data_IF_020350271485
#
_entry.id   IF_020350271485
#
_cell.length_a   1.000
_cell.length_b   1.000
_cell.length_c   1.000
_cell.angle_alpha   90.00
_cell.angle_beta   90.00
_cell.angle_gamma   90.00
#
_symmetry.space_group_name_H-M   'P 1'
#
loop_
_entity.id
_entity.type
_entity.pdbx_description
1 polymer ?
#
# COMPACT_ATOMS: atom_id res chain seq x y z
N UNK A 1 21.64 55.37 33.90
CA UNK A 1 21.73 55.28 32.20
C UNK A 1 21.76 53.91 31.69
N UNK A 2 21.03 53.54 30.84
CA UNK A 2 21.32 52.59 29.77
C UNK A 2 21.85 51.08 30.30
N UNK A 3 20.89 50.28 29.48
CA UNK A 3 20.49 50.05 28.73
C UNK A 3 19.41 48.79 28.84
N UNK A 4 18.04 48.98 29.01
CA UNK A 4 16.77 47.22 28.86
C UNK A 4 17.28 46.27 27.79
N UNK A 5 17.30 45.12 27.80
CA UNK A 5 17.69 43.87 26.84
C UNK A 5 16.71 43.22 27.57
N UNK A 6 15.19 43.27 27.05
CA UNK A 6 14.33 42.21 27.13
C UNK A 6 15.00 41.10 25.56
N UNK A 7 15.43 40.07 26.35
CA UNK A 7 15.43 38.94 25.61
C UNK A 7 14.08 37.96 25.01
N UNK A 8 13.63 38.61 24.40
CA UNK A 8 12.42 37.83 24.40
C UNK A 8 12.27 36.41 23.66
N UNK A 9 12.38 35.40 24.16
CA UNK A 9 12.21 33.87 23.52
C UNK A 9 11.27 34.04 22.87
N UNK A 10 11.31 33.96 21.32
CA UNK A 10 10.90 33.46 20.32
C UNK A 10 10.29 32.14 20.47
N UNK A 11 9.26 31.44 20.99
CA UNK A 11 8.83 30.35 20.99
C UNK A 11 8.42 29.98 19.80
N UNK A 12 9.26 29.77 18.53
CA UNK A 12 8.32 28.95 17.23
C UNK A 12 7.86 27.59 17.76
N UNK A 13 6.06 27.86 17.82
CA UNK A 13 5.46 27.33 17.81
C UNK A 13 5.64 26.39 16.70
N UNK A 14 6.70 25.00 16.76
CA UNK A 14 6.78 23.82 15.80
C UNK A 14 4.99 23.41 15.63
N UNK A 15 4.61 23.50 14.63
CA UNK A 15 3.30 23.00 14.26
C UNK A 15 3.93 21.69 13.51
N UNK A 16 3.98 20.65 14.46
CA UNK A 16 3.79 19.68 13.99
C UNK A 16 2.53 19.37 13.48
N UNK A 17 2.63 19.19 12.05
CA UNK A 17 1.34 18.85 11.34
C UNK A 17 1.24 17.50 11.56
N UNK A 18 0.72 16.54 12.57
CA UNK A 18 0.04 15.34 12.99
C UNK A 18 -0.91 15.30 12.18
N UNK A 19 -0.83 14.95 10.55
CA UNK A 19 -1.72 14.35 9.47
C UNK A 19 -2.81 13.30 10.87
N UNK A 20 -3.45 13.95 11.00
CA UNK A 20 -4.52 12.86 12.28
C UNK A 20 -5.48 12.39 10.97
N UNK A 21 -5.44 10.81 11.21
CA UNK A 21 -6.09 9.72 10.34
C UNK A 21 -7.36 9.99 10.37
N UNK A 22 -7.82 9.90 9.17
CA UNK A 22 -9.34 10.60 9.20
C UNK A 22 -10.08 9.39 10.25
N UNK A 23 -11.47 10.07 11.05
CA UNK A 23 -11.89 9.34 11.76
C UNK A 23 -12.86 8.28 11.38
N UNK A 24 -12.97 8.22 9.53
CA UNK A 24 -13.75 7.22 9.02
C UNK A 24 -12.76 5.72 9.15
N UNK A 25 -11.68 6.02 8.90
CA UNK A 25 -10.65 4.85 9.12
C UNK A 25 -10.90 3.84 10.34
N UNK A 26 -11.18 4.75 11.67
CA UNK A 26 -11.47 3.82 12.67
C UNK A 26 -12.73 3.02 12.93
N UNK A 27 -13.88 3.25 11.82
CA UNK A 27 -15.12 2.34 12.06
C UNK A 27 -14.68 0.86 11.36
N UNK A 28 -15.72 0.28 11.77
CA UNK A 28 -15.90 -1.21 11.37
C UNK A 28 -16.39 -1.38 9.73
N UNK A 29 -15.90 -2.36 9.31
CA UNK A 29 -16.64 -2.78 7.70
C UNK A 29 -18.25 -2.83 7.86
N UNK A 30 -18.64 -2.39 7.19
CA UNK A 30 -19.79 -1.86 6.90
C UNK A 30 -20.44 -2.47 5.47
N UNK A 31 -21.54 -3.84 5.67
CA UNK A 31 -21.84 -4.37 4.89
C UNK A 31 -22.84 -3.62 3.62
N UNK A 32 -23.85 -2.99 4.54
CA UNK A 32 -25.07 -2.28 3.60
C UNK A 32 -26.18 -2.93 3.58
N UNK A 33 -27.11 -2.63 3.16
CA UNK A 33 -28.32 -3.01 2.86
C UNK A 33 -29.00 -3.07 1.27
N UNK A 34 -27.90 -2.99 0.20
CA UNK A 34 -28.23 -3.21 -1.18
C UNK A 34 -28.27 -5.10 -1.09
N UNK A 35 -28.27 -5.39 -2.33
CA UNK A 35 -28.75 -6.68 -2.84
C UNK A 35 -27.36 -7.21 -3.70
N UNK A 36 -26.48 -6.59 -3.85
CA UNK A 36 -25.19 -6.85 -4.50
C UNK A 36 -24.23 -7.25 -4.18
N UNK A 37 -22.87 -7.86 -4.71
CA UNK A 37 -22.15 -8.88 -3.95
C UNK A 37 -20.77 -8.19 -4.17
N UNK A 38 -20.24 -6.80 -3.77
CA UNK A 38 -18.91 -6.46 -4.00
C UNK A 38 -17.87 -6.78 -3.03
N UNK A 39 -16.56 -6.59 -3.50
CA UNK A 39 -15.49 -6.83 -2.99
C UNK A 39 -15.02 -5.69 -2.76
N UNK A 40 -15.17 -4.81 -1.64
CA UNK A 40 -14.60 -3.93 -1.05
C UNK A 40 -13.47 -4.12 0.17
N UNK A 41 -12.54 -2.88 0.31
CA UNK A 41 -11.70 -2.91 1.37
C UNK A 41 -11.65 -2.11 2.58
N UNK A 42 -11.93 -2.35 3.73
CA UNK A 42 -11.72 -2.04 4.95
C UNK A 42 -10.37 -1.59 5.67
N UNK A 43 -9.97 -0.92 6.07
CA UNK A 43 -9.03 -0.63 7.03
C UNK A 43 -9.08 -0.92 8.83
N UNK A 44 -8.40 -1.89 9.16
CA UNK A 44 -7.91 -2.15 10.56
C UNK A 44 -7.23 -1.32 10.92
N UNK A 45 -7.59 -0.48 11.71
CA UNK A 45 -6.44 0.43 12.34
C UNK A 45 -5.90 -0.19 13.69
N UNK A 46 -6.49 -1.33 13.95
CA UNK A 46 -5.38 -1.94 15.03
C UNK A 46 -4.22 -3.00 14.30
N UNK A 47 -4.36 -3.04 13.18
CA UNK A 47 -3.52 -3.74 12.52
C UNK A 47 -2.94 -3.15 11.54
N UNK A 48 -3.35 -2.12 11.46
CA UNK A 48 -2.60 -1.22 10.12
C UNK A 48 -2.62 -1.83 9.07
N UNK A 49 -3.21 -2.76 8.20
CA UNK A 49 -3.80 -3.53 7.31
C UNK A 49 -5.52 -3.28 7.06
N UNK A 50 -5.43 -3.59 5.46
CA UNK A 50 -6.57 -3.06 4.19
C UNK A 50 -6.86 -4.78 4.19
N UNK A 51 -8.14 -5.22 4.84
CA UNK A 51 -9.14 -6.46 4.20
C UNK A 51 -9.85 -6.01 3.88
N UNK A 52 -10.27 -7.61 2.87
CA UNK A 52 -11.22 -7.12 1.27
C UNK A 52 -12.88 -7.84 3.01
N UNK A 53 -13.73 -7.37 2.68
CA UNK A 53 -14.68 -7.36 2.99
C UNK A 53 -16.05 -7.53 1.72
N UNK A 54 -17.22 -7.92 2.12
CA UNK A 54 -18.21 -8.19 1.28
C UNK A 54 -19.34 -6.90 2.07
N UNK A 55 -19.31 -6.06 0.55
CA UNK A 55 -20.38 -4.82 0.49
C UNK A 55 -21.12 -5.30 -0.50
N UNK A 56 -22.37 -4.23 -0.38
CA UNK A 56 -24.01 -5.29 -0.60
C UNK A 56 -24.32 -4.03 -1.60
N UNK A 57 -23.59 -2.62 -2.06
CA UNK A 57 -23.80 -2.06 -3.21
C UNK A 57 -24.45 -0.64 -2.24
N UNK A 58 -25.53 -0.83 -1.33
CA UNK A 58 -25.62 0.62 -0.70
C UNK A 58 -25.31 0.68 0.72
N UNK A 59 -25.68 2.26 1.18
CA UNK A 59 -25.25 2.54 2.46
C UNK A 59 -24.53 2.36 2.79
N UNK A 60 -23.98 2.00 3.87
CA UNK A 60 -22.37 1.38 4.73
C UNK A 60 -22.14 3.03 5.33
N UNK A 61 -20.57 2.68 5.88
CA UNK A 61 -19.59 3.95 5.75
C UNK A 61 -18.41 3.99 5.00
N UNK A 62 -17.63 5.01 5.46
CA UNK A 62 -16.91 5.67 4.57
C UNK A 62 -15.11 4.57 4.66
N UNK A 63 -15.39 3.76 5.46
CA UNK A 63 -14.16 2.97 5.58
C UNK A 63 -14.34 1.90 4.37
N UNK A 64 -14.49 2.54 3.61
CA UNK A 64 -14.81 1.37 2.04
C UNK A 64 -13.89 2.20 1.24
N UNK A 65 -12.98 1.46 0.49
CA UNK A 65 -12.08 1.37 -0.52
C UNK A 65 -12.50 0.30 -2.05
N UNK A 66 -12.11 0.61 -3.03
CA UNK A 66 -11.83 -0.16 -4.25
C UNK A 66 -10.79 -1.13 -3.96
N UNK A 67 -10.10 -0.94 -3.81
CA UNK A 67 -8.84 -1.58 -3.66
C UNK A 67 -7.69 -1.11 -2.44
N UNK A 68 -6.93 -1.99 -1.84
CA UNK A 68 -5.89 -1.80 -1.03
C UNK A 68 -4.91 -0.90 -0.82
N UNK A 69 -3.98 -0.70 -2.48
CA UNK A 69 -3.67 0.69 -2.47
C UNK A 69 -4.17 2.08 -1.91
N UNK A 70 -5.72 2.16 -2.68
CA UNK A 70 -6.63 3.67 -1.89
C UNK A 70 -6.80 3.42 -0.24
N UNK A 71 -6.94 2.52 0.20
CA UNK A 71 -7.63 2.23 1.16
C UNK A 71 -6.02 2.09 2.05
N UNK A 72 -4.89 1.82 2.12
CA UNK A 72 -3.93 2.08 3.11
C UNK A 72 -3.04 3.72 2.85
N UNK A 73 -3.23 4.36 1.46
CA UNK A 73 -2.96 6.11 1.22
C UNK A 73 -4.29 6.89 1.91
N UNK A 74 -5.47 6.35 1.83
CA UNK A 74 -6.46 6.61 2.66
C UNK A 74 -6.02 7.02 4.28
N UNK A 75 -6.01 5.58 5.18
CA UNK A 75 -6.00 5.59 6.36
C UNK A 75 -4.70 5.12 7.32
N UNK A 76 -3.48 4.57 6.43
CA UNK A 76 -2.31 4.47 7.23
C UNK A 76 -1.25 4.87 7.38
N UNK A 77 -0.52 5.42 8.59
CA UNK A 77 0.19 6.71 8.86
C UNK A 77 1.66 5.98 7.81
N UNK A 78 1.99 4.64 7.84
CA UNK A 78 2.81 4.07 7.11
C UNK A 78 2.70 3.70 5.54
N UNK A 79 1.76 4.89 5.05
CA UNK A 79 1.28 4.27 3.75
C UNK A 79 2.87 4.85 2.65
N UNK A 80 3.14 5.87 2.97
CA UNK A 80 4.13 5.64 2.08
C UNK A 80 5.38 4.44 1.99
N UNK A 81 5.52 3.76 2.66
CA UNK A 81 6.51 2.70 2.99
C UNK A 81 5.84 1.26 2.35
N UNK A 82 4.49 1.39 1.95
CA UNK A 82 3.61 0.25 1.32
C UNK A 82 3.29 0.79 0.05
N UNK A 83 2.97 1.92 0.29
CA UNK A 83 2.33 1.73 -1.58
C UNK A 83 2.44 3.59 -1.61
N UNK A 84 3.77 3.74 -1.68
CA UNK A 84 4.60 5.29 -2.32
C UNK A 84 4.10 6.18 -3.22
N UNK A 85 3.61 7.14 -3.06
CA UNK A 85 3.14 8.24 -3.95
C UNK A 85 3.96 8.17 -5.25
N UNK A 86 5.08 8.07 -5.07
CA UNK A 86 6.24 8.02 -6.56
C UNK A 86 6.41 6.23 -6.24
N UNK A 87 5.01 5.99 -7.36
CA UNK A 87 5.40 4.37 -7.82
C UNK A 87 6.75 3.63 -8.33
N UNK A 88 7.44 4.47 -8.47
CA UNK A 88 9.24 4.08 -8.99
C UNK A 88 9.62 3.64 -7.61
N UNK A 89 9.23 4.07 -6.21
CA UNK A 89 10.12 3.60 -5.53
C UNK A 89 9.82 2.44 -4.73
N UNK A 90 8.37 1.80 -4.98
CA UNK A 90 8.29 0.67 -4.79
C UNK A 90 9.16 -0.33 -6.02
N UNK A 91 9.32 0.09 -6.67
CA UNK A 91 10.07 -0.93 -7.77
C UNK A 91 11.39 -1.97 -6.98
N UNK A 92 11.88 -1.03 -6.03
CA UNK A 92 12.97 -1.69 -4.54
C UNK A 92 12.30 -2.32 -3.71
N UNK A 93 11.21 -2.75 -3.46
CA UNK A 93 10.61 -3.43 -2.54
C UNK A 93 10.83 -5.10 -2.99
N UNK A 94 10.40 -5.82 -1.96
CA UNK A 94 10.53 -7.23 -2.10
C UNK A 94 8.99 -7.59 -2.40
N UNK A 95 8.61 -8.62 -3.31
CA UNK A 95 7.05 -8.73 -3.64
C UNK A 95 6.53 -9.47 -2.37
N UNK A 96 5.31 -9.13 -2.65
CA UNK A 96 4.77 -9.50 -0.87
C UNK A 96 3.24 -10.75 -1.34
N UNK A 97 4.06 -12.16 -1.02
CA UNK A 97 2.88 -12.52 -1.59
C UNK A 97 1.24 -12.27 -0.73
N UNK A 98 1.36 -11.59 0.63
CA UNK A 98 0.41 -11.58 0.98
C UNK A 98 -0.06 -12.88 2.23
N UNK A 99 -1.30 -12.74 3.01
CA UNK A 99 -1.54 -13.85 4.10
C UNK A 99 -3.24 -14.29 4.07
N UNK A 100 -3.72 -13.44 2.50
CA UNK A 100 -5.28 -14.46 2.43
C UNK A 100 -4.95 -15.70 1.81
N UNK A 101 -6.26 -16.10 0.68
CA UNK A 101 -6.31 -17.52 0.22
C UNK A 101 -6.66 -17.29 -0.98
N UNK A 102 -6.44 -16.19 -1.58
CA UNK A 102 -6.52 -16.09 -3.06
C UNK A 102 -5.34 -16.22 -3.88
N UNK A 103 -5.10 -16.78 -5.62
CA UNK A 103 -4.36 -17.04 -6.03
C UNK A 103 -4.83 -15.94 -7.17
N UNK A 104 -4.01 -15.16 -7.29
CA UNK A 104 -4.44 -13.74 -7.93
C UNK A 104 -2.70 -13.72 -8.86
N UNK A 105 -2.50 -13.91 -10.32
CA UNK A 105 -1.43 -13.90 -11.02
C UNK A 105 -1.13 -11.85 -11.33
N UNK A 106 0.01 -11.97 -10.27
CA UNK A 106 0.76 -10.09 -10.54
C UNK A 106 1.93 -10.12 -10.50
N UNK A 107 2.14 -9.06 -11.33
CA UNK A 107 3.94 -8.68 -11.94
C UNK A 107 4.58 -8.16 -10.26
N UNK A 108 5.66 -8.50 -10.57
CA UNK A 108 6.62 -7.08 -9.47
C UNK A 108 7.92 -7.53 -10.39
N UNK A 109 8.69 -6.08 -10.00
CA UNK A 109 10.14 -5.98 -10.39
C UNK A 109 10.88 -6.51 -9.64
N UNK A 110 11.66 -7.41 -10.45
CA UNK A 110 12.97 -7.57 -9.58
C UNK A 110 13.94 -6.80 -9.81
N UNK A 111 14.54 -6.00 -9.30
CA UNK A 111 15.56 -4.53 -9.38
C UNK A 111 16.58 -5.08 -9.65
N UNK A 112 17.18 -7.03 -8.93
CA UNK A 112 18.55 -7.11 -8.64
C UNK A 112 18.69 -7.88 -10.48
N UNK A 113 17.76 -7.90 -11.08
CA UNK A 113 17.90 -9.02 -12.20
C UNK A 113 17.23 -8.41 -13.62
N UNK A 114 16.93 -6.98 -13.19
CA UNK A 114 16.21 -6.03 -14.42
C UNK A 114 14.89 -6.26 -14.79
N UNK A 115 14.15 -7.16 -14.36
CA UNK A 115 12.94 -7.92 -14.44
C UNK A 115 11.99 -8.07 -13.88
N UNK A 116 10.73 -7.64 -14.73
CA UNK A 116 9.68 -8.04 -14.41
C UNK A 116 8.77 -9.43 -14.70
N UNK A 117 8.78 -10.08 -13.33
CA UNK A 117 8.10 -11.43 -12.51
C UNK A 117 6.79 -11.70 -12.13
N UNK A 118 6.65 -12.95 -12.88
CA UNK A 118 5.21 -12.96 -12.44
C UNK A 118 5.01 -13.12 -10.73
N UNK A 119 4.40 -13.16 -9.94
CA UNK A 119 4.03 -13.83 -8.88
C UNK A 119 2.45 -14.45 -8.95
N UNK A 120 2.23 -14.95 -7.49
CA UNK A 120 0.93 -15.54 -7.26
C UNK A 120 0.59 -14.69 -6.13
N UNK A 121 -0.41 -13.69 -5.50
CA UNK A 121 -0.72 -12.33 -4.99
C UNK A 121 -1.83 -13.30 -4.27
N UNK A 122 -1.80 -13.07 -2.94
CA UNK A 122 -3.14 -13.85 -1.97
C UNK A 122 -4.54 -13.04 -2.00
N UNK A 123 -4.48 -12.23 -2.64
CA UNK A 123 -5.58 -11.05 -2.67
C UNK A 123 -5.97 -10.20 -1.63
N UNK A 124 -5.40 -9.89 -0.49
CA UNK A 124 -5.00 -9.08 0.02
C UNK A 124 -4.02 -8.74 1.07
N UNK A 125 -3.01 -7.76 1.42
CA UNK A 125 -2.18 -7.30 1.89
C UNK A 125 -0.91 -7.16 1.17
N UNK A 126 0.06 -6.31 1.24
CA UNK A 126 1.00 -6.10 0.33
C UNK A 126 2.00 -5.02 0.26
N UNK A 127 2.77 -4.62 -0.69
CA UNK A 127 2.92 -3.66 -1.09
C UNK A 127 3.02 -3.03 -2.55
N UNK A 128 3.24 -2.08 -3.06
CA UNK A 128 3.98 -1.17 -4.00
C UNK A 128 4.32 -1.99 -5.15
N UNK A 129 4.96 -3.09 -4.88
CA UNK A 129 5.66 -3.76 -5.96
C UNK A 129 4.90 -4.85 -6.29
N UNK A 130 3.74 -4.55 -7.10
CA UNK A 130 2.60 -5.55 -7.73
C UNK A 130 2.05 -4.72 -8.65
N UNK A 131 2.39 -5.00 -9.76
CA UNK A 131 1.19 -4.75 -11.12
C UNK A 131 0.55 -5.78 -11.34
N UNK A 132 -0.82 -5.28 -12.47
CA UNK A 132 -1.71 -6.08 -12.74
C UNK A 132 -0.96 -6.74 -14.44
N UNK A 133 -0.25 -6.25 -14.86
CA UNK A 133 -0.05 -6.68 -16.23
C UNK A 133 1.70 -6.33 -16.26
N UNK A 134 2.70 -6.99 -16.96
CA UNK A 134 3.88 -6.99 -17.60
C UNK A 134 4.24 -5.58 -17.95
N UNK A 135 3.18 -5.15 -18.89
CA UNK A 135 3.87 -3.68 -19.32
C UNK A 135 3.65 -2.42 -18.58
N UNK A 136 2.50 -2.41 -17.46
CA UNK A 136 2.32 -1.67 -16.24
C UNK A 136 3.77 -1.63 -15.36
N UNK A 137 3.94 -3.10 -15.50
CA UNK A 137 5.18 -3.29 -14.56
C UNK A 137 6.58 -2.56 -15.15
N UNK A 138 6.99 -2.97 -16.19
CA UNK A 138 8.24 -2.22 -17.32
C UNK A 138 8.06 -0.71 -17.22
N UNK A 139 6.77 -0.04 -17.53
CA UNK A 139 6.73 0.97 -17.64
C UNK A 139 7.10 2.19 -16.28
N UNK A 140 6.94 1.54 -15.18
CA UNK A 140 7.07 2.10 -13.75
C UNK A 140 8.39 1.94 -13.52
N UNK A 141 9.12 0.63 -13.74
CA UNK A 141 10.61 0.42 -13.12
C UNK A 141 11.50 0.13 -14.15
N UNK A 142 11.62 0.11 -15.59
CA UNK A 142 12.81 -0.13 -16.08
C UNK A 142 13.76 0.59 -16.43
N UNK A 143 14.77 0.37 -16.00
CA UNK A 143 16.11 0.85 -15.76
C UNK A 143 16.32 1.42 -13.95
N UNK A 144 15.49 0.51 -13.23
CA UNK A 144 15.70 0.79 -11.71
C UNK A 144 16.87 -0.54 -11.54
N UNK A 145 18.14 -0.33 -11.14
CA UNK A 145 18.82 -1.54 -10.52
C UNK A 145 19.46 -1.74 -9.20
N UNK A 146 19.30 -2.98 -7.89
CA UNK A 146 19.55 -2.77 -6.96
C UNK A 146 21.22 -3.72 -6.98
N UNK A 147 22.26 -3.17 -6.38
CA UNK A 147 23.46 -3.68 -6.33
C UNK A 147 23.09 -5.02 -5.59
N UNK A 148 22.05 -5.78 -5.33
CA UNK A 148 22.10 -6.56 -4.47
C UNK A 148 22.75 -7.95 -4.62
N UNK A 149 23.89 -8.68 -3.47
CA UNK A 149 24.13 -9.92 -3.89
C UNK A 149 22.76 -10.77 -3.55
N UNK A 150 21.81 -10.85 -4.32
CA UNK A 150 21.25 -12.16 -3.90
C UNK A 150 21.05 -13.05 -5.05
N UNK A 151 21.47 -14.15 -4.20
CA UNK A 151 21.81 -15.28 -5.66
C UNK A 151 20.39 -15.69 -6.30
N UNK A 152 20.38 -15.76 -7.49
CA UNK A 152 19.24 -16.26 -7.85
C UNK A 152 18.55 -17.22 -7.01
N UNK A 153 17.86 -16.80 -6.54
CA UNK A 153 16.60 -17.91 -5.96
C UNK A 153 15.88 -18.21 -7.17
N UNK A 154 16.74 -19.56 -8.06
CA UNK A 154 16.16 -20.46 -9.29
C UNK A 154 14.17 -20.82 -8.28
N UNK A 155 13.91 -19.68 -7.86
CA UNK A 155 12.10 -19.59 -8.27
C UNK A 155 11.77 -19.86 -8.97
N UNK A 156 10.95 -21.11 -9.49
CA UNK A 156 10.66 -21.49 -10.82
C UNK A 156 9.87 -20.31 -11.29
N UNK A 157 10.00 -19.79 -12.02
CA UNK A 157 8.31 -19.25 -12.68
C UNK A 157 7.41 -20.22 -12.53
N UNK A 158 6.74 -19.29 -11.78
CA UNK A 158 5.37 -20.24 -10.99
C UNK A 158 4.82 -20.81 -12.05
N UNK A 159 4.40 -22.36 -12.49
CA UNK A 159 3.61 -22.72 -12.98
C UNK A 159 2.40 -22.41 -13.35
N UNK A 160 1.99 -21.55 -14.84
CA UNK A 160 0.93 -21.50 -14.70
C UNK A 160 0.28 -22.51 -14.99
N UNK A 161 -0.71 -23.13 -13.67
CA UNK A 161 -1.51 -24.19 -14.74
C UNK A 161 -2.60 -24.21 -15.79
N UNK A 162 -1.29 -25.30 -16.22
CA UNK A 162 -2.30 -25.15 -18.04
C UNK A 162 -4.50 -25.67 -17.61
#
# INVERSE_FOLDING_TARGET
MKHLLLLGMAVAIIHVSQSSTPGFCQLPPSAGNGLEFIVAFYYNHTKDQCNPFMYNGEGGNSNRFVNERECIRNCSANAENIYPTDESLACHFKKAIGQCRGQLLRYYYDSVHDKCKKFIWSGCIGNGNRFFDQGSCNSTCAGIHDDGDDPEEDEPDTPIGE
#
